data_IF_117586125533
#
_entry.id   IF_117586125533
#
_cell.length_a   1.000
_cell.length_b   1.000
_cell.length_c   1.000
_cell.angle_alpha   90.00
_cell.angle_beta   90.00
_cell.angle_gamma   90.00
#
_symmetry.space_group_name_H-M   'P 1'
#
loop_
_entity.id
_entity.type
_entity.pdbx_description
1 polymer ?
#
# COMPACT_ATOMS: atom_id res chain seq x y z
N UNK A 1 -5.58 -45.92 2.87
CA UNK A 1 -6.50 -45.26 1.48
C UNK A 1 -6.33 -44.22 2.19
N UNK A 2 -5.67 -43.15 1.79
CA UNK A 2 -5.70 -41.60 1.63
C UNK A 2 -6.26 -40.97 0.59
N UNK A 3 -7.37 -39.43 1.08
CA UNK A 3 -7.90 -38.73 -0.06
C UNK A 3 -7.22 -37.78 0.06
N UNK A 4 -6.35 -37.61 -1.05
CA UNK A 4 -5.54 -36.25 -1.35
C UNK A 4 -7.54 -35.48 -2.07
N UNK A 5 -7.37 -34.19 -1.18
CA UNK A 5 -8.14 -33.43 -1.65
C UNK A 5 -7.53 -32.41 -2.54
N UNK A 6 -7.48 -32.35 -3.74
CA UNK A 6 -6.77 -30.81 -4.59
C UNK A 6 -7.97 -29.93 -4.66
N UNK A 7 -7.54 -29.05 -3.65
CA UNK A 7 -8.49 -27.36 -3.87
C UNK A 7 -7.99 -26.76 -4.74
N UNK A 8 -8.06 -26.77 -5.88
CA UNK A 8 -7.70 -25.94 -6.87
C UNK A 8 -8.10 -24.34 -6.30
N UNK A 9 -7.03 -23.79 -6.10
CA UNK A 9 -7.04 -22.42 -5.48
C UNK A 9 -6.81 -21.70 -7.27
N UNK A 10 -8.27 -21.22 -7.20
CA UNK A 10 -8.49 -20.03 -7.93
C UNK A 10 -7.60 -19.13 -7.70
N UNK A 11 -6.78 -18.70 -8.45
CA UNK A 11 -6.32 -17.04 -8.64
C UNK A 11 -7.29 -16.23 -9.17
N UNK A 12 -7.92 -15.51 -8.38
CA UNK A 12 -8.71 -14.51 -8.79
C UNK A 12 -7.29 -13.35 -9.16
N UNK A 13 -7.23 -12.85 -10.14
CA UNK A 13 -6.24 -11.99 -11.16
C UNK A 13 -6.65 -10.72 -10.54
N UNK A 14 -6.10 -9.75 -9.58
CA UNK A 14 -6.16 -8.70 -8.85
C UNK A 14 -5.86 -7.57 -10.56
N UNK A 15 -6.86 -7.48 -11.12
CA UNK A 15 -6.76 -6.57 -12.27
C UNK A 15 -8.13 -5.42 -10.69
N UNK A 16 -7.25 -3.85 -10.82
CA UNK A 16 -7.97 -2.79 -11.09
C UNK A 16 -8.02 -2.23 -9.24
N UNK A 17 -6.46 -1.54 -9.11
CA UNK A 17 -6.63 -0.42 -8.55
C UNK A 17 -5.74 0.78 -8.65
N UNK A 18 -5.33 0.89 -10.04
CA UNK A 18 -4.21 1.98 -10.33
C UNK A 18 -5.49 3.10 -10.38
N UNK A 19 -5.59 3.98 -8.95
CA UNK A 19 -5.67 5.49 -8.73
C UNK A 19 -4.63 6.20 -9.46
N UNK A 20 -5.35 6.37 -11.01
CA UNK A 20 -4.49 8.12 -11.77
C UNK A 20 -4.78 8.96 -10.99
N UNK A 21 -3.91 9.14 -9.88
CA UNK A 21 -3.01 11.00 -9.71
C UNK A 21 -2.82 11.74 -10.89
N UNK A 22 -3.50 11.93 -11.93
CA UNK A 22 -3.31 13.15 -12.69
C UNK A 22 -2.91 14.13 -11.91
N UNK A 23 -1.97 14.84 -11.65
CA UNK A 23 -1.24 16.10 -11.41
C UNK A 23 -1.27 16.68 -12.86
N UNK A 24 -2.43 17.96 -12.56
CA UNK A 24 -2.67 19.00 -13.90
C UNK A 24 -1.60 19.44 -14.60
N UNK A 25 -1.08 19.35 -15.63
CA UNK A 25 -0.37 20.39 -16.63
C UNK A 25 -0.20 19.63 -17.91
N UNK A 26 -0.62 20.89 -19.30
CA UNK A 26 -1.24 21.07 -20.01
C UNK A 26 -0.07 20.31 -21.33
N UNK A 27 -0.92 19.94 -22.76
CA UNK A 27 -1.24 20.21 -23.42
C UNK A 27 -1.72 19.39 -24.44
N UNK A 28 -2.69 20.16 -25.43
CA UNK A 28 -3.19 19.45 -26.47
C UNK A 28 -2.89 18.57 -27.49
N UNK A 29 -2.99 16.95 -27.50
CA UNK A 29 -3.44 16.43 -29.02
C UNK A 29 -4.23 15.54 -28.96
N UNK A 30 -5.48 15.65 -29.96
CA UNK A 30 -5.63 14.40 -31.05
C UNK A 30 -6.73 13.54 -30.61
N UNK A 31 -8.17 13.60 -30.50
CA UNK A 31 -8.94 12.82 -30.58
C UNK A 31 -9.00 12.26 -32.25
N UNK A 32 -8.37 10.93 -31.84
CA UNK A 32 -8.83 10.17 -33.27
C UNK A 32 -9.86 8.92 -33.19
N UNK A 33 -11.47 9.17 -33.09
CA UNK A 33 -12.31 8.00 -33.42
C UNK A 33 -11.95 7.03 -34.59
N UNK A 34 -12.20 5.69 -34.25
CA UNK A 34 -12.59 4.63 -35.23
C UNK A 34 -12.78 3.68 -35.03
N UNK A 35 -14.42 3.07 -34.91
CA UNK A 35 -14.89 1.76 -34.62
C UNK A 35 -15.50 1.77 -36.13
N UNK A 36 -14.99 0.33 -36.60
CA UNK A 36 -16.09 -0.69 -37.63
C UNK A 36 -16.48 -0.54 -38.53
N UNK A 37 -15.94 -1.45 -39.76
CA UNK A 37 -17.19 -1.81 -40.40
C UNK A 37 -15.98 -2.85 -41.72
N UNK A 38 -16.87 -3.74 -42.15
CA UNK A 38 -17.07 -4.68 -43.09
C UNK A 38 -16.64 -6.29 -43.06
N UNK A 39 -17.73 -7.06 -44.02
CA UNK A 39 -17.65 -8.06 -43.48
C UNK A 39 -17.64 -9.12 -44.96
N UNK A 40 -17.32 -10.30 -44.79
CA UNK A 40 -17.81 -11.04 -45.67
C UNK A 40 -17.06 -11.25 -47.13
N UNK A 41 -16.19 -12.36 -47.94
CA UNK A 41 -17.00 -13.64 -48.05
C UNK A 41 -15.66 -14.90 -48.42
N UNK A 42 -16.23 -15.76 -48.73
CA UNK A 42 -15.92 -17.00 -49.49
C UNK A 42 -14.65 -17.64 -50.27
N UNK A 43 -14.00 -18.49 -50.23
CA UNK A 43 -13.60 -19.45 -50.93
C UNK A 43 -12.41 -20.55 -50.75
N UNK A 44 -12.86 -21.98 -50.09
CA UNK A 44 -12.43 -22.93 -50.39
C UNK A 44 -10.93 -22.87 -51.70
N UNK A 45 -9.97 -23.49 -51.03
CA UNK A 45 -8.60 -24.10 -51.56
C UNK A 45 -8.03 -24.89 -50.58
N UNK A 46 -7.44 -26.05 -51.29
CA UNK A 46 -6.03 -26.82 -50.66
C UNK A 46 -4.99 -26.70 -50.31
N UNK A 47 -4.16 -27.10 -49.79
CA UNK A 47 -3.04 -27.55 -49.28
C UNK A 47 -1.42 -26.36 -49.76
N UNK A 48 -1.10 -26.15 -48.61
CA UNK A 48 0.72 -26.29 -48.43
C UNK A 48 0.68 -25.80 -46.72
N UNK A 49 1.72 -27.16 -46.66
CA UNK A 49 2.16 -27.19 -45.43
C UNK A 49 3.45 -26.05 -45.22
N UNK A 50 3.39 -25.17 -44.03
CA UNK A 50 4.30 -23.69 -44.05
C UNK A 50 5.52 -24.61 -43.62
N UNK A 51 6.67 -24.04 -44.57
CA UNK A 51 7.84 -24.49 -43.76
C UNK A 51 8.24 -24.09 -42.97
N UNK A 52 8.78 -24.76 -42.25
CA UNK A 52 9.32 -24.83 -40.08
C UNK A 52 9.76 -23.58 -40.23
N UNK A 53 9.71 -23.15 -39.35
CA UNK A 53 10.36 -22.25 -38.02
C UNK A 53 10.83 -21.20 -39.04
N UNK A 54 10.88 -19.42 -38.99
CA UNK A 54 11.14 -18.35 -39.01
C UNK A 54 11.76 -18.63 -37.49
N UNK A 55 13.19 -18.56 -37.69
CA UNK A 55 14.12 -17.94 -36.12
C UNK A 55 13.16 -16.18 -36.07
N UNK A 56 12.31 -16.17 -35.07
CA UNK A 56 11.95 -14.79 -34.62
C UNK A 56 13.14 -14.68 -33.92
N UNK A 57 13.77 -13.24 -34.20
CA UNK A 57 14.36 -12.36 -33.55
C UNK A 57 13.46 -12.55 -31.94
N UNK A 58 14.97 -12.51 -31.29
CA UNK A 58 14.38 -12.95 -29.67
C UNK A 58 14.20 -11.22 -29.22
N UNK A 59 12.79 -10.96 -29.18
CA UNK A 59 12.69 -9.71 -28.77
C UNK A 59 13.97 -9.21 -27.54
N UNK A 60 14.18 -8.17 -27.76
CA UNK A 60 15.25 -8.10 -26.96
C UNK A 60 14.11 -7.60 -25.44
N UNK A 61 14.58 -8.51 -24.34
CA UNK A 61 14.05 -8.31 -23.38
C UNK A 61 13.97 -7.00 -22.72
N UNK A 62 12.58 -6.80 -22.20
CA UNK A 62 12.24 -5.38 -21.88
C UNK A 62 13.21 -4.76 -20.62
N UNK A 63 13.54 -4.07 -20.62
CA UNK A 63 14.61 -3.47 -19.94
C UNK A 63 13.54 -2.91 -18.55
N UNK A 64 12.88 -3.50 -17.86
CA UNK A 64 12.41 -3.49 -16.54
C UNK A 64 12.97 -2.76 -15.57
N UNK A 65 12.63 -1.57 -14.62
CA UNK A 65 13.38 -1.34 -13.71
C UNK A 65 13.12 -1.36 -12.08
N UNK A 66 12.75 -3.26 -12.49
CA UNK A 66 12.40 -4.30 -11.19
C UNK A 66 13.05 -5.20 -11.62
N UNK A 67 13.37 -5.84 -10.92
CA UNK A 67 13.66 -7.79 -10.60
C UNK A 67 12.35 -8.74 -10.07
N UNK A 68 12.44 -9.92 -10.76
CA UNK A 68 11.28 -10.67 -10.59
C UNK A 68 12.12 -11.65 -9.62
N UNK A 69 12.92 -11.61 -8.62
CA UNK A 69 13.63 -12.27 -7.98
C UNK A 69 12.69 -12.07 -6.39
N UNK A 70 12.47 -13.31 -5.93
CA UNK A 70 12.03 -13.05 -4.37
C UNK A 70 12.95 -11.81 -3.27
N UNK A 71 12.18 -10.93 -3.07
CA UNK A 71 12.63 -9.84 -2.24
C UNK A 71 12.79 -10.36 -0.67
N UNK A 72 13.58 -10.65 0.15
CA UNK A 72 13.94 -10.88 1.16
C UNK A 72 13.63 -9.84 2.36
N UNK A 73 11.84 -9.71 2.53
CA UNK A 73 11.30 -9.22 4.38
C UNK A 73 11.97 -9.17 5.50
N UNK A 74 12.46 -10.39 5.61
CA UNK A 74 12.89 -10.38 7.19
C UNK A 74 13.50 -9.10 7.59
N UNK A 75 14.16 -8.69 6.67
CA UNK A 75 14.59 -7.34 7.47
C UNK A 75 13.76 -6.09 8.14
N UNK A 76 12.69 -6.37 7.14
CA UNK A 76 11.81 -5.35 7.23
C UNK A 76 11.26 -5.24 8.72
N UNK A 77 11.16 -4.56 9.40
CA UNK A 77 10.76 -4.58 11.06
C UNK A 77 9.64 -4.02 10.93
N UNK A 78 8.99 -4.59 12.32
CA UNK A 78 7.56 -3.85 12.63
C UNK A 78 7.43 -4.23 14.20
N UNK A 79 6.73 -3.23 15.01
CA UNK A 79 6.00 -3.28 15.97
C UNK A 79 4.66 -2.93 15.99
N UNK A 80 3.96 -3.58 17.37
CA UNK A 80 2.27 -2.81 17.56
C UNK A 80 2.62 -1.56 17.20
N UNK A 81 1.00 -1.16 16.78
CA UNK A 81 0.71 0.68 16.82
C UNK A 81 0.55 1.16 17.93
N UNK A 82 1.06 2.24 18.18
CA UNK A 82 0.94 3.04 19.26
C UNK A 82 -0.60 4.20 19.24
N UNK A 83 -1.44 2.98 20.33
CA UNK A 83 -2.81 3.82 19.99
C UNK A 83 -3.03 5.03 21.31
N UNK A 84 -2.71 6.49 20.57
CA UNK A 84 -3.47 7.38 21.45
C UNK A 84 -4.64 8.36 21.23
N UNK A 85 -5.63 7.62 21.30
CA UNK A 85 -7.18 8.31 20.40
C UNK A 85 -7.26 9.85 21.14
N UNK A 86 -7.76 10.98 20.31
CA UNK A 86 -7.88 11.78 21.11
C UNK A 86 -6.38 13.02 21.04
N UNK A 87 -5.18 12.17 20.89
CA UNK A 87 -4.03 13.30 21.13
C UNK A 87 -4.02 14.08 20.00
N UNK A 88 -4.43 14.03 19.20
CA UNK A 88 -4.83 15.02 17.89
C UNK A 88 -5.88 15.69 17.37
N UNK A 89 -6.01 16.91 17.11
CA UNK A 89 -7.90 17.34 16.32
C UNK A 89 -7.47 16.63 15.15
N UNK A 90 -8.65 17.20 14.35
CA UNK A 90 -8.38 16.78 12.59
C UNK A 90 -7.92 18.02 12.05
N UNK A 91 -7.31 18.77 12.89
CA UNK A 91 -6.69 20.05 12.17
C UNK A 91 -5.48 19.73 11.92
N UNK A 92 -4.51 18.28 12.72
CA UNK A 92 -2.89 17.62 12.17
C UNK A 92 -3.10 17.64 10.66
N UNK A 93 -3.79 17.31 10.34
CA UNK A 93 -4.10 17.27 8.88
C UNK A 93 -3.54 18.19 7.75
N UNK A 94 -4.20 19.54 8.42
CA UNK A 94 -4.29 20.95 7.55
C UNK A 94 -2.70 21.45 8.45
N UNK A 95 -2.37 21.16 9.33
CA UNK A 95 -0.60 22.01 9.63
C UNK A 95 0.08 20.86 8.84
N UNK A 96 0.22 19.59 8.51
CA UNK A 96 1.10 18.94 8.07
C UNK A 96 0.82 19.25 6.42
N UNK A 97 -0.33 19.64 5.92
CA UNK A 97 -0.55 20.11 4.36
C UNK A 97 0.18 21.23 4.53
N UNK A 98 -0.04 22.13 5.06
CA UNK A 98 0.13 23.69 4.89
C UNK A 98 1.51 23.85 4.74
N UNK A 99 2.74 22.93 5.66
CA UNK A 99 3.93 23.26 5.93
C UNK A 99 4.17 22.49 4.58
N UNK A 100 3.77 21.72 4.42
CA UNK A 100 4.34 20.74 2.99
C UNK A 100 4.21 21.70 1.90
N UNK A 101 3.21 22.36 1.39
CA UNK A 101 3.02 23.03 0.75
C UNK A 101 3.53 23.99 0.70
N UNK A 102 3.98 25.21 1.69
CA UNK A 102 5.01 26.39 1.89
C UNK A 102 6.15 25.78 1.74
N UNK A 103 6.64 24.36 2.09
CA UNK A 103 7.96 24.25 1.32
C UNK A 103 8.18 23.04 0.18
N UNK A 104 7.16 23.48 -0.39
CA UNK A 104 7.90 22.81 -1.97
C UNK A 104 7.48 21.07 -1.60
N UNK A 105 6.75 20.27 -0.80
CA UNK A 105 7.13 18.99 -0.02
C UNK A 105 8.37 18.18 0.65
N UNK A 106 9.36 19.39 0.72
CA UNK A 106 10.46 19.05 1.68
C UNK A 106 10.79 19.37 2.82
N UNK A 107 10.60 19.05 4.12
CA UNK A 107 10.21 19.22 5.34
C UNK A 107 11.00 18.61 6.42
N UNK A 108 12.03 18.84 6.91
CA UNK A 108 12.50 17.55 7.52
C UNK A 108 11.76 17.00 8.85
N UNK A 109 11.85 15.72 9.05
CA UNK A 109 11.25 15.51 10.50
C UNK A 109 10.87 16.21 11.37
N UNK A 110 12.26 16.49 11.80
CA UNK A 110 12.29 17.37 13.00
C UNK A 110 11.54 18.95 12.94
N UNK A 111 11.29 19.41 11.80
CA UNK A 111 10.64 20.64 11.93
C UNK A 111 9.03 20.21 11.53
N UNK A 112 8.67 19.51 11.08
CA UNK A 112 7.22 18.49 11.19
C UNK A 112 7.04 18.29 12.41
N UNK A 113 7.64 17.63 13.07
CA UNK A 113 7.05 17.38 14.54
C UNK A 113 7.16 18.56 15.86
N UNK A 114 8.54 19.70 15.17
CA UNK A 114 8.12 20.85 16.16
C UNK A 114 7.27 21.51 15.79
N UNK A 115 6.79 21.66 14.44
CA UNK A 115 5.63 22.65 13.84
C UNK A 115 4.43 22.04 14.65
N UNK A 116 4.11 20.74 14.40
CA UNK A 116 2.35 20.01 15.10
C UNK A 116 2.88 20.48 16.87
N UNK A 117 3.86 20.12 17.34
CA UNK A 117 3.72 20.31 18.73
C UNK A 117 3.18 22.19 18.84
N UNK A 118 3.56 22.86 18.42
CA UNK A 118 3.28 23.98 18.45
C UNK A 118 1.81 25.12 18.22
N UNK A 119 1.27 24.07 16.99
CA UNK A 119 0.26 24.36 16.45
C UNK A 119 -1.09 23.54 16.98
N UNK A 120 -0.60 21.80 17.23
CA UNK A 120 -1.88 21.61 17.24
C UNK A 120 -1.74 21.39 19.29
N UNK A 121 -0.58 20.39 20.07
CA UNK A 121 -0.66 20.27 21.19
C UNK A 121 1.18 19.26 21.37
N UNK A 122 1.85 19.42 22.26
CA UNK A 122 3.05 18.02 22.57
C UNK A 122 2.77 16.33 22.64
N UNK A 123 1.40 16.76 23.34
CA UNK A 123 0.87 15.32 22.90
C UNK A 123 0.07 14.76 21.60
N UNK A 124 -0.16 15.27 20.43
CA UNK A 124 -0.40 15.30 19.47
C UNK A 124 0.70 15.09 18.57
N UNK A 125 2.25 15.91 18.63
CA UNK A 125 3.25 15.84 18.57
C UNK A 125 3.77 14.60 18.51
N UNK A 126 3.94 14.05 19.88
CA UNK A 126 3.91 12.81 20.81
C UNK A 126 3.20 11.37 20.07
N UNK A 127 1.80 11.81 19.30
CA UNK A 127 0.98 10.71 19.24
C UNK A 127 1.78 10.02 17.85
N UNK A 128 2.07 11.20 16.88
CA UNK A 128 1.99 11.33 15.22
C UNK A 128 3.57 10.66 15.19
N UNK A 129 4.54 10.86 15.94
CA UNK A 129 5.95 10.73 15.50
C UNK A 129 6.60 9.90 16.96
N UNK A 130 7.45 9.11 16.76
CA UNK A 130 7.66 8.22 18.16
C UNK A 130 9.77 7.94 18.04
N UNK A 131 10.10 7.50 18.85
CA UNK A 131 11.70 6.51 18.12
C UNK A 131 11.00 5.29 18.36
N UNK A 132 12.09 4.75 17.65
CA UNK A 132 11.65 3.35 17.48
C UNK A 132 11.75 2.63 19.01
N UNK A 133 10.90 1.75 19.16
CA UNK A 133 10.88 0.96 20.59
C UNK A 133 9.19 -0.26 20.82
N UNK A 134 8.74 -0.19 21.71
CA UNK A 134 7.60 -1.61 21.65
C UNK A 134 6.89 -1.04 21.23
N UNK A 135 6.41 0.08 20.46
CA UNK A 135 5.27 0.34 19.99
C UNK A 135 5.40 1.13 18.99
N UNK A 136 5.43 1.21 17.78
CA UNK A 136 5.59 2.32 16.89
C UNK A 136 4.13 3.40 16.84
N UNK A 137 4.43 4.73 16.73
CA UNK A 137 4.05 6.13 16.46
C UNK A 137 3.62 5.62 14.57
N UNK A 138 2.50 6.34 13.99
CA UNK A 138 2.39 6.45 12.51
C UNK A 138 3.98 6.62 11.92
N UNK A 139 4.60 7.78 12.29
CA UNK A 139 5.72 8.10 11.99
C UNK A 139 7.05 7.61 12.86
N UNK A 140 8.22 7.18 12.65
CA UNK A 140 9.21 6.63 13.93
C UNK A 140 10.53 7.10 12.98
N UNK A 141 11.16 7.67 13.93
CA UNK A 141 12.30 7.66 13.91
C UNK A 141 13.44 6.73 13.29
N UNK A 142 14.36 6.36 13.10
CA UNK A 142 15.18 5.35 13.12
C UNK A 142 16.77 5.96 13.44
N UNK A 143 17.07 7.21 12.90
CA UNK A 143 18.46 7.90 13.50
C UNK A 143 17.64 9.16 12.87
N UNK A 144 18.82 10.13 13.31
CA UNK A 144 18.46 12.22 12.62
C UNK A 144 17.86 11.87 11.96
N UNK A 145 18.22 11.04 10.20
CA UNK A 145 18.57 11.50 9.18
C UNK A 145 16.75 10.45 8.43
N UNK A 146 16.86 9.72 9.06
CA UNK A 146 15.79 8.18 8.54
C UNK A 146 14.54 8.71 9.32
N UNK A 147 13.69 7.89 8.61
CA UNK A 147 12.26 7.71 9.42
C UNK A 147 11.46 6.07 8.46
N UNK A 148 10.65 5.60 9.48
CA UNK A 148 9.73 4.45 8.90
C UNK A 148 8.23 5.66 8.74
N UNK A 149 7.62 4.53 7.84
CA UNK A 149 6.03 4.89 8.21
C UNK A 149 5.72 3.84 8.64
N UNK A 150 4.85 3.48 9.58
CA UNK A 150 4.53 2.39 10.42
C UNK A 150 2.83 2.30 9.32
N UNK A 151 2.72 1.76 8.23
CA UNK A 151 1.86 1.78 7.38
C UNK A 151 0.80 0.45 7.87
N UNK A 152 1.48 -0.41 8.57
CA UNK A 152 1.12 -1.37 9.13
C UNK A 152 -0.15 -1.22 10.15
N UNK A 153 0.48 -0.29 10.75
CA UNK A 153 -0.56 0.13 11.97
C UNK A 153 -2.00 0.80 11.64
N UNK A 154 -1.94 1.04 10.69
CA UNK A 154 -3.69 1.48 9.98
C UNK A 154 -4.34 0.21 10.16
N UNK A 155 -3.74 -0.75 9.28
CA UNK A 155 -3.91 -2.18 8.86
C UNK A 155 -4.48 -2.80 10.39
N UNK A 156 -3.55 -3.00 11.46
CA UNK A 156 -3.88 -3.04 12.94
C UNK A 156 -5.01 -2.60 13.52
N UNK A 157 -5.02 -1.03 13.05
CA UNK A 157 -6.28 -0.65 13.68
C UNK A 157 -7.40 -0.67 13.20
N UNK A 158 -7.51 -1.03 12.27
CA UNK A 158 -8.89 -1.45 11.55
C UNK A 158 -9.02 -3.00 11.83
N UNK A 159 -8.23 -4.01 11.37
CA UNK A 159 -8.75 -4.93 12.77
C UNK A 159 -8.67 -5.54 14.19
N UNK A 160 -7.52 -4.73 14.68
CA UNK A 160 -7.66 -5.52 15.75
C UNK A 160 -6.68 -6.36 16.18
N UNK A 161 -6.07 -6.95 14.73
CA UNK A 161 -4.83 -7.90 14.75
C UNK A 161 -3.28 -7.14 14.39
N UNK A 162 -2.75 -7.74 14.96
CA UNK A 162 -1.01 -7.28 14.87
C UNK A 162 -0.44 -7.73 13.56
N UNK A 163 -0.74 -9.10 13.85
CA UNK A 163 -0.26 -9.96 12.23
C UNK A 163 -0.50 -9.40 11.09
N UNK A 164 -1.96 -8.71 11.00
CA UNK A 164 -2.36 -8.33 9.78
C UNK A 164 -1.45 -6.96 9.68
N UNK A 165 -1.32 -6.15 10.48
CA UNK A 165 -0.47 -5.00 10.62
C UNK A 165 0.86 -5.52 10.03
N UNK A 166 1.60 -6.21 10.55
CA UNK A 166 2.80 -6.93 10.69
C UNK A 166 2.65 -7.40 8.62
N UNK A 167 2.13 -7.74 8.01
CA UNK A 167 2.09 -8.86 7.04
C UNK A 167 1.96 -7.48 6.11
N UNK A 168 1.25 -6.49 6.55
CA UNK A 168 1.41 -5.03 5.39
C UNK A 168 2.03 -4.31 5.55
N UNK A 169 2.86 -4.35 6.63
CA UNK A 169 4.28 -3.50 6.52
C UNK A 169 4.90 -4.19 5.73
N UNK A 170 5.39 -5.64 6.43
CA UNK A 170 5.98 -6.04 5.28
C UNK A 170 6.23 -6.33 3.45
N UNK A 171 4.84 -6.48 3.29
CA UNK A 171 4.20 -6.02 1.68
C UNK A 171 4.75 -4.77 1.55
N UNK A 172 4.22 -3.61 2.13
CA UNK A 172 4.43 -2.03 1.42
C UNK A 172 6.30 -1.80 1.26
N UNK A 173 6.77 -2.58 1.92
CA UNK A 173 8.57 -2.59 2.20
C UNK A 173 8.93 -3.44 1.16
N UNK A 174 8.25 -4.54 0.68
CA UNK A 174 8.95 -5.27 -0.14
C UNK A 174 8.64 -4.56 -1.58
N UNK A 175 7.30 -3.60 -1.24
CA UNK A 175 6.66 -2.92 -3.09
C UNK A 175 7.91 -1.39 -2.93
N UNK A 176 8.23 -1.31 -1.85
CA UNK A 176 9.16 -0.06 -2.19
C UNK A 176 10.71 -0.50 -2.19
N UNK A 177 11.03 -1.74 -1.82
CA UNK A 177 11.88 -2.19 -2.17
C UNK A 177 12.23 -2.76 -3.46
N UNK A 178 11.35 -3.24 -4.29
CA UNK A 178 11.32 -3.76 -5.48
C UNK A 178 11.50 -3.05 -6.46
N UNK A 179 10.41 -1.37 -6.62
CA UNK A 179 10.21 -0.26 -7.33
C UNK A 179 11.06 0.79 -6.93
N UNK A 180 12.12 0.42 -6.22
CA UNK A 180 12.75 2.04 -5.57
C UNK A 180 13.70 2.42 -6.91
N UNK A 181 13.99 1.94 -8.04
CA UNK A 181 14.98 2.27 -9.14
C UNK A 181 13.64 2.59 -9.87
N UNK A 182 12.56 2.81 -10.44
CA UNK A 182 11.71 2.96 -10.98
C UNK A 182 11.37 4.54 -11.15
N UNK A 183 12.31 5.28 -12.39
CA UNK A 183 12.20 6.82 -12.08
C UNK A 183 10.85 7.85 -12.19
N UNK A 184 10.09 6.96 -12.68
CA UNK A 184 8.45 8.22 -13.35
C UNK A 184 7.44 7.73 -11.88
N UNK A 185 6.66 8.26 -12.27
CA UNK A 185 5.47 7.38 -11.31
C UNK A 185 4.43 6.28 -11.78
N UNK A 186 4.24 6.20 -13.76
CA UNK A 186 3.84 5.36 -13.98
C UNK A 186 4.72 4.17 -14.00
N UNK A 187 5.97 4.20 -13.91
CA UNK A 187 6.82 2.88 -13.72
C UNK A 187 6.91 2.61 -12.34
N UNK A 188 6.70 2.98 -11.71
CA UNK A 188 6.60 2.98 -10.14
C UNK A 188 5.03 1.71 -10.07
N UNK A 189 3.73 2.65 -10.31
CA UNK A 189 2.80 2.01 -10.47
C UNK A 189 2.61 0.79 -11.77
N UNK A 190 3.06 0.42 -12.42
CA UNK A 190 3.23 -0.64 -13.04
C UNK A 190 4.12 -1.89 -12.52
N UNK A 191 5.18 -1.35 -11.88
CA UNK A 191 5.98 -1.91 -10.87
C UNK A 191 5.60 -2.50 -9.48
N UNK A 192 4.86 -1.89 -8.74
CA UNK A 192 3.87 -1.61 -7.66
C UNK A 192 2.92 -2.93 -8.51
N UNK A 193 2.52 -3.28 -9.10
CA UNK A 193 1.51 -4.10 -9.88
C UNK A 193 1.75 -5.64 -9.82
N UNK A 194 3.08 -5.35 -10.67
CA UNK A 194 3.72 -6.27 -11.49
C UNK A 194 4.31 -7.51 -10.09
N UNK A 195 5.10 -6.84 -8.98
CA UNK A 195 5.75 -7.49 -8.50
C UNK A 195 5.11 -8.10 -7.13
N UNK A 196 3.61 -7.93 -6.77
CA UNK A 196 2.96 -8.66 -6.20
C UNK A 196 2.91 -10.08 -6.67
N UNK A 197 2.96 -10.65 -7.91
CA UNK A 197 2.83 -11.84 -8.06
C UNK A 197 4.21 -12.57 -8.73
N UNK A 198 5.25 -11.21 -8.72
CA UNK A 198 6.85 -12.24 -8.72
C UNK A 198 7.63 -11.45 -7.25
N UNK A 199 8.27 -10.26 -6.88
CA UNK A 199 9.18 -10.64 -6.24
C UNK A 199 8.84 -10.40 -4.86
N UNK A 200 7.30 -9.91 -4.78
CA UNK A 200 7.02 -9.30 -3.46
C UNK A 200 5.41 -10.73 -3.40
N UNK A 201 5.50 -11.75 -4.38
CA UNK A 201 4.51 -12.68 -4.22
C UNK A 201 4.04 -13.40 -2.60
N UNK A 202 5.28 -13.62 -1.99
CA UNK A 202 5.03 -14.08 -0.45
C UNK A 202 4.65 -13.31 0.35
N UNK A 203 5.39 -11.81 0.69
CA UNK A 203 4.56 -11.03 1.37
C UNK A 203 2.83 -10.56 0.86
N UNK A 204 2.49 -10.54 -0.32
CA UNK A 204 1.71 -10.65 -0.72
C UNK A 204 0.26 -11.61 -0.02
N UNK A 205 0.90 -12.81 -0.20
CA UNK A 205 0.06 -14.07 0.33
C UNK A 205 -0.16 -13.74 1.63
N UNK A 206 1.05 -13.54 2.55
CA UNK A 206 1.20 -13.42 4.08
C UNK A 206 0.19 -12.12 4.16
N UNK A 207 0.00 -11.09 3.78
CA UNK A 207 -0.87 -10.17 3.67
C UNK A 207 -2.52 -10.40 3.52
N UNK A 208 -2.81 -11.27 2.60
CA UNK A 208 -3.96 -11.55 2.26
C UNK A 208 -4.51 -12.50 3.18
N UNK A 209 -3.52 -13.85 3.84
CA UNK A 209 -3.97 -14.76 4.75
C UNK A 209 -4.29 -13.97 5.83
N UNK A 210 -3.21 -13.01 6.70
CA UNK A 210 -3.15 -12.51 7.91
C UNK A 210 -4.38 -11.74 7.85
N UNK A 211 -5.31 -10.82 6.60
CA UNK A 211 -6.25 -9.74 7.30
C UNK A 211 -6.99 -10.14 6.45
N UNK A 212 -7.67 -11.22 6.19
CA UNK A 212 -9.23 -12.06 6.18
C UNK A 212 -9.64 -12.08 4.40
N UNK A 213 -8.12 -11.67 3.54
CA UNK A 213 -8.58 -11.73 2.41
C UNK A 213 -8.76 -10.96 0.89
N UNK A 214 -8.57 -11.17 -0.34
CA UNK A 214 -8.78 -9.96 -0.82
C UNK A 214 -9.51 -8.75 -0.70
N UNK A 215 -11.36 -9.42 -0.43
CA UNK A 215 -12.05 -8.21 -0.84
C UNK A 215 -11.76 -7.52 0.81
N UNK A 216 -11.17 -8.24 1.88
CA UNK A 216 -10.95 -7.24 3.10
C UNK A 216 -9.84 -6.61 2.90
N UNK A 217 -8.68 -7.01 2.14
CA UNK A 217 -7.76 -6.20 1.78
C UNK A 217 -7.66 -5.22 1.00
N UNK A 218 -8.57 -5.30 0.22
CA UNK A 218 -9.52 -3.96 -0.41
C UNK A 218 -9.79 -3.00 0.10
N UNK A 219 -10.59 -3.23 0.72
CA UNK A 219 -11.41 -2.95 2.03
C UNK A 219 -10.20 -1.69 2.69
N UNK A 220 -9.68 -2.33 3.68
CA UNK A 220 -8.73 -1.90 4.31
C UNK A 220 -7.20 -0.86 3.13
N UNK A 221 -7.04 -0.99 2.57
CA UNK A 221 -6.76 -0.48 1.65
C UNK A 221 -7.14 0.87 0.95
N UNK A 222 -8.21 1.13 0.66
CA UNK A 222 -9.24 2.12 0.65
C UNK A 222 -9.63 3.52 1.98
N UNK A 223 -9.39 2.62 2.92
CA UNK A 223 -9.44 3.02 4.27
C UNK A 223 -7.71 3.63 4.70
N UNK A 224 -6.93 2.66 4.47
CA UNK A 224 -5.60 3.51 4.90
C UNK A 224 -4.99 4.15 3.79
N UNK A 225 -5.63 3.93 2.48
CA UNK A 225 -4.88 4.85 1.43
C UNK A 225 -5.57 6.09 1.36
N UNK A 226 -7.10 6.31 2.02
CA UNK A 226 -7.66 6.93 1.12
C UNK A 226 -7.34 8.34 0.75
N UNK A 227 -7.29 9.19 -0.19
CA UNK A 227 -7.03 9.84 -1.12
C UNK A 227 -7.82 11.49 -0.03
N UNK A 228 -8.56 11.65 1.04
CA UNK A 228 -8.86 12.41 1.73
C UNK A 228 -7.66 13.41 2.44
N UNK A 229 -6.59 12.30 2.40
CA UNK A 229 -5.32 12.66 3.11
C UNK A 229 -4.44 13.22 2.47
N UNK A 230 -3.53 14.28 2.16
CA UNK A 230 -2.76 14.65 1.34
C UNK A 230 -1.51 14.27 1.94
N UNK A 231 -1.16 13.17 2.69
CA UNK A 231 0.08 12.54 3.21
C UNK A 231 -0.65 10.67 3.00
N UNK A 232 0.35 10.42 2.59
CA UNK A 232 0.07 8.49 2.64
C UNK A 232 -0.11 8.39 4.12
N UNK A 233 0.14 9.00 4.79
CA UNK A 233 -0.13 8.29 6.38
C UNK A 233 -0.98 8.90 7.22
N UNK A 234 -2.00 9.96 6.57
CA UNK A 234 -3.42 10.45 6.94
C UNK A 234 -4.64 9.50 7.93
N UNK A 235 -4.62 8.24 6.78
CA UNK A 235 -5.57 7.59 7.51
C UNK A 235 -4.73 6.61 9.07
N UNK A 236 -3.49 6.33 8.96
CA UNK A 236 -2.62 6.22 10.35
C UNK A 236 -2.86 7.06 11.55
N UNK A 237 -2.61 8.27 11.54
CA UNK A 237 -2.82 9.59 12.16
C UNK A 237 -4.04 9.14 12.53
N UNK A 238 -5.10 9.53 11.87
CA UNK A 238 -6.44 9.64 11.79
C UNK A 238 -6.82 8.44 13.16
N UNK A 239 -6.82 7.11 12.72
CA UNK A 239 -6.98 5.92 13.26
C UNK A 239 -6.35 5.83 14.69
N UNK A 240 -4.64 6.57 14.56
CA UNK A 240 -4.06 6.07 15.75
C UNK A 240 -4.16 7.40 16.77
N UNK A 241 -4.16 8.57 16.14
CA UNK A 241 -4.18 9.94 16.93
C UNK A 241 -5.68 10.65 17.42
N UNK A 242 -6.15 10.97 16.18
CA UNK A 242 -7.47 11.23 16.30
C UNK A 242 -8.71 11.14 16.33
N UNK A 243 -9.25 9.96 15.84
CA UNK A 243 -10.27 9.34 16.42
C UNK A 243 -10.36 8.52 17.59
N UNK A 244 -11.71 8.94 18.26
CA UNK A 244 -11.69 7.94 19.59
C UNK A 244 -11.67 6.89 19.29
N UNK A 245 -10.85 6.02 19.70
CA UNK A 245 -11.27 4.21 19.71
C UNK A 245 -12.29 4.21 19.89
N UNK A 246 -12.90 3.74 18.71
CA UNK A 246 -14.66 3.23 18.72
C UNK A 246 -14.06 1.92 19.38
N UNK A 247 -14.99 1.66 19.93
CA UNK A 247 -15.38 0.62 21.38
C UNK A 247 -14.54 -0.56 20.72
N UNK A 248 -13.36 -0.88 21.07
CA UNK A 248 -12.38 -2.13 20.88
C UNK A 248 -13.89 -3.09 21.95
N UNK A 249 -14.30 -3.91 20.89
CA UNK A 249 -15.43 -4.43 21.09
C UNK A 249 -14.80 -6.20 21.97
N UNK A 250 -14.80 -5.89 23.23
CA UNK A 250 -14.04 -6.48 24.39
C UNK A 250 -15.35 -6.25 25.65
N UNK A 251 -16.42 -6.96 25.19
CA UNK A 251 -17.49 -7.29 26.74
C UNK A 251 -16.65 -7.57 27.27
N UNK A 252 -16.23 -6.73 28.42
CA UNK A 252 -15.65 -7.27 29.70
C UNK A 252 -16.87 -7.76 30.57
N UNK A 253 -16.92 -8.56 30.88
CA UNK A 253 -17.98 -9.50 31.61
C UNK A 253 -17.27 -9.47 32.38
N UNK A 254 -18.31 -8.49 33.17
CA UNK A 254 -18.37 -8.38 34.47
C UNK A 254 -19.36 -9.48 35.30
N UNK A 255 -18.71 -10.71 35.04
CA UNK A 255 -19.19 -11.67 36.32
C UNK A 255 -18.80 -10.95 37.46
N UNK A 256 -20.09 -10.04 37.95
CA UNK A 256 -20.12 -9.81 39.59
C UNK A 256 -21.55 -10.60 39.98
N UNK A 257 -21.10 -12.16 40.30
CA UNK A 257 -21.50 -13.17 40.97
C UNK A 257 -21.09 -13.38 42.15
N UNK A 258 -21.62 -12.58 43.26
CA UNK A 258 -21.03 -13.23 44.27
C UNK A 258 -21.90 -14.35 44.71
N UNK A 259 -21.17 -14.86 45.81
CA UNK A 259 -21.91 -15.81 46.91
C UNK A 259 -20.78 -15.93 47.67
#
# INVERSE_FOLDING_TARGET
>A
MQKQLFALTTIATFAALTSATAVTGCSDAGIATSSDGGASDSSTRDARKPPATDDEPDEPDEVLCYKADPIDVSSIGYKPARHRPGSCTGEVFKVIKDLLTANNGSVSYLVLKDELAKSESAECAECVFGDDGDAWAPVVSVNDTSYVQNRGGCFEALTGDSSCGEAAQKFFGCLDTACKDCGNANERSSCRSDVQTSACREPTQAMLASCGGSGKVNELFRECQAAKYVISMGATIQHLCVAPAKDAGVELDAGADAD
#
